data_IF_825335719566
#
_entry.id   IF_825335719566
#
_cell.length_a   1.000
_cell.length_b   1.000
_cell.length_c   1.000
_cell.angle_alpha   90.00
_cell.angle_beta   90.00
_cell.angle_gamma   90.00
#
_symmetry.space_group_name_H-M   'P 1'
#
loop_
_entity.id
_entity.type
_entity.pdbx_description
1 polymer ?
#
# COMPACT_ATOMS: atom_id res chain seq x y z
N UNK A 1 42.46 -51.64 -37.54
CA UNK A 1 41.21 -52.63 -38.58
C UNK A 1 40.23 -51.43 -37.81
N UNK A 2 39.80 -50.57 -39.15
CA UNK A 2 38.73 -51.19 -40.05
C UNK A 2 37.12 -51.25 -39.63
N UNK A 3 36.20 -50.57 -40.03
CA UNK A 3 35.62 -50.33 -41.29
C UNK A 3 34.90 -49.09 -40.90
N UNK A 4 34.98 -48.43 -41.95
CA UNK A 4 33.31 -47.27 -42.34
C UNK A 4 32.45 -47.92 -42.66
N UNK A 5 31.04 -47.01 -42.49
CA UNK A 5 30.65 -46.90 -44.03
C UNK A 5 29.53 -45.54 -43.78
N UNK A 6 29.58 -44.69 -44.71
CA UNK A 6 28.62 -43.67 -44.76
C UNK A 6 27.18 -44.00 -45.27
N UNK A 7 26.13 -43.10 -45.21
CA UNK A 7 24.94 -43.05 -46.35
C UNK A 7 24.85 -41.48 -46.54
N UNK A 8 24.81 -40.84 -47.18
CA UNK A 8 24.77 -39.37 -48.07
C UNK A 8 23.37 -39.32 -48.73
N UNK A 9 22.33 -38.46 -48.75
CA UNK A 9 21.30 -37.33 -49.48
C UNK A 9 21.58 -36.32 -49.32
N UNK A 10 21.70 -35.01 -49.52
CA UNK A 10 21.47 -34.53 -50.57
C UNK A 10 21.07 -32.85 -49.82
N UNK A 11 21.91 -32.29 -50.05
CA UNK A 11 21.08 -30.55 -50.38
C UNK A 11 19.91 -30.34 -51.45
N UNK A 12 19.62 -29.51 -51.69
CA UNK A 12 20.07 -27.84 -51.60
C UNK A 12 19.37 -26.85 -51.00
N UNK A 13 19.84 -25.55 -50.94
CA UNK A 13 19.75 -23.99 -50.07
C UNK A 13 19.07 -23.38 -51.03
N UNK A 14 18.07 -22.65 -50.76
CA UNK A 14 17.89 -21.64 -51.17
C UNK A 14 17.51 -20.31 -50.08
N UNK A 15 18.62 -19.38 -50.76
CA UNK A 15 18.67 -17.82 -49.84
C UNK A 15 17.55 -17.51 -50.67
N UNK A 16 16.47 -16.40 -50.39
CA UNK A 16 15.65 -15.44 -51.13
C UNK A 16 15.48 -14.33 -49.78
N UNK A 17 15.83 -12.89 -50.53
CA UNK A 17 16.05 -11.64 -50.00
C UNK A 17 14.54 -11.11 -49.63
N UNK A 18 14.68 -10.40 -48.66
CA UNK A 18 14.07 -9.12 -48.40
C UNK A 18 12.97 -8.90 -49.75
N UNK A 19 12.06 -8.21 -49.23
CA UNK A 19 10.97 -7.54 -49.44
C UNK A 19 10.25 -6.57 -48.48
N UNK A 20 10.17 -5.61 -48.04
CA UNK A 20 9.42 -5.13 -47.37
C UNK A 20 8.10 -4.13 -47.88
N UNK A 21 6.93 -4.71 -47.76
CA UNK A 21 6.00 -3.46 -47.89
C UNK A 21 5.34 -3.44 -46.80
N UNK A 22 5.49 -1.44 -46.49
CA UNK A 22 4.34 -1.06 -45.60
C UNK A 22 3.03 -0.46 -46.54
N UNK A 23 1.91 -1.07 -45.70
CA UNK A 23 0.55 -0.64 -46.17
C UNK A 23 -0.02 -0.74 -45.30
N UNK A 24 -0.35 0.21 -44.22
CA UNK A 24 -1.56 0.99 -43.89
C UNK A 24 -2.85 0.33 -43.57
N UNK A 25 -3.21 -0.24 -42.39
CA UNK A 25 -4.40 -0.51 -42.40
C UNK A 25 -4.74 -0.14 -40.82
N UNK A 26 -5.15 1.02 -40.64
CA UNK A 26 -6.20 1.29 -39.68
C UNK A 26 -7.48 0.38 -39.22
N UNK A 27 -6.95 -1.02 -38.47
CA UNK A 27 -7.70 -1.27 -37.89
C UNK A 27 -8.31 -0.80 -36.75
N UNK A 28 -8.91 0.19 -36.60
CA UNK A 28 -9.95 0.51 -35.33
C UNK A 28 -11.03 -1.16 -34.51
N UNK A 29 -10.64 -1.67 -33.71
CA UNK A 29 -11.47 -2.89 -33.58
C UNK A 29 -12.69 -1.84 -32.50
N UNK A 30 -13.56 -1.61 -33.15
CA UNK A 30 -14.98 -1.92 -32.29
C UNK A 30 -14.89 -2.96 -31.25
N UNK A 31 -14.94 -2.78 -30.17
CA UNK A 31 -16.35 -2.83 -28.83
C UNK A 31 -16.09 -2.74 -27.72
N UNK A 32 -17.09 -2.02 -27.37
CA UNK A 32 -17.76 -1.63 -26.06
C UNK A 32 -17.78 -0.37 -25.81
N UNK A 33 -18.31 0.56 -26.31
CA UNK A 33 -19.01 1.51 -26.06
C UNK A 33 -20.67 0.94 -25.18
N UNK A 34 -20.46 1.22 -24.23
CA UNK A 34 -21.97 1.42 -23.19
C UNK A 34 -21.27 2.64 -22.66
N UNK A 35 -20.92 3.99 -23.33
CA UNK A 35 -21.31 5.16 -22.62
C UNK A 35 -22.76 5.87 -22.19
N UNK A 36 -22.93 5.69 -21.05
CA UNK A 36 -24.74 6.30 -20.65
C UNK A 36 -24.73 7.69 -21.04
N UNK A 37 -26.10 7.72 -21.86
CA UNK A 37 -26.43 9.53 -22.45
C UNK A 37 -26.62 10.34 -21.70
N UNK A 38 -26.02 10.30 -20.60
CA UNK A 38 -25.67 11.62 -19.73
C UNK A 38 -25.01 12.73 -19.57
N UNK A 39 -24.01 12.65 -20.51
CA UNK A 39 -23.24 13.91 -21.22
C UNK A 39 -21.91 13.94 -20.00
N UNK A 40 -21.80 13.20 -20.01
CA UNK A 40 -20.54 13.26 -18.59
C UNK A 40 -19.33 13.58 -19.56
N UNK A 41 -18.59 15.11 -19.61
CA UNK A 41 -17.02 15.36 -20.05
C UNK A 41 -16.50 14.13 -19.53
N UNK A 42 -15.86 13.07 -20.79
CA UNK A 42 -14.59 12.48 -20.87
C UNK A 42 -13.35 12.78 -19.22
N UNK A 43 -13.59 12.06 -18.53
CA UNK A 43 -12.00 12.64 -17.87
C UNK A 43 -11.40 13.60 -18.01
N UNK A 44 -10.67 14.38 -18.04
CA UNK A 44 -9.54 15.16 -18.32
C UNK A 44 -8.07 14.10 -18.11
N UNK A 45 -7.23 14.14 -18.86
CA UNK A 45 -6.31 12.75 -18.78
C UNK A 45 -6.01 11.77 -17.73
N UNK A 46 -6.48 10.97 -17.42
CA UNK A 46 -5.99 10.33 -16.18
C UNK A 46 -4.67 9.49 -16.07
N UNK A 47 -3.80 9.39 -17.11
CA UNK A 47 -2.93 8.98 -17.90
C UNK A 47 -1.53 9.64 -16.43
N UNK A 48 -1.33 11.01 -16.13
CA UNK A 48 -0.47 11.58 -15.35
C UNK A 48 -0.80 11.34 -13.56
N UNK A 49 -1.88 10.46 -13.03
CA UNK A 49 -2.18 10.97 -11.62
C UNK A 49 -1.30 10.05 -10.87
N UNK A 50 -0.73 9.39 -11.57
CA UNK A 50 1.03 8.51 -10.80
C UNK A 50 2.10 8.33 -11.79
N UNK A 51 3.11 7.97 -11.11
CA UNK A 51 4.24 8.17 -11.72
C UNK A 51 4.49 6.62 -12.51
N UNK A 52 3.55 5.87 -12.31
CA UNK A 52 3.31 4.66 -13.24
C UNK A 52 2.46 3.91 -13.31
N UNK A 53 1.43 3.65 -14.07
CA UNK A 53 -0.12 2.69 -14.00
C UNK A 53 0.23 1.79 -14.91
N UNK A 54 -0.88 0.47 -14.61
CA UNK A 54 -1.11 -0.37 -15.79
C UNK A 54 -2.76 0.08 -15.88
N UNK A 55 -3.59 -0.69 -16.90
CA UNK A 55 -4.68 -0.55 -17.46
C UNK A 55 -5.32 -1.92 -17.01
N UNK A 56 -6.43 -1.83 -16.46
CA UNK A 56 -6.91 -3.03 -15.93
C UNK A 56 -8.45 -2.43 -16.05
N UNK A 57 -9.75 -3.87 -17.30
CA UNK A 57 -10.73 -3.17 -17.63
C UNK A 57 -11.22 -1.71 -17.32
N UNK A 58 -9.84 -1.14 -18.63
CA UNK A 58 -10.28 0.09 -18.75
C UNK A 58 -9.84 1.59 -17.13
N UNK A 59 -10.03 1.10 -16.62
CA UNK A 59 -9.18 1.61 -15.24
C UNK A 59 -8.04 1.79 -15.49
N UNK A 60 -7.53 2.83 -14.78
CA UNK A 60 -6.00 2.67 -14.31
C UNK A 60 -5.63 2.26 -13.03
N UNK A 61 -4.62 1.60 -12.74
CA UNK A 61 -4.32 1.11 -11.66
C UNK A 61 -2.61 1.49 -11.94
N UNK A 62 -2.65 2.11 -10.41
CA UNK A 62 -1.35 2.97 -9.94
C UNK A 62 -0.29 1.95 -9.55
N UNK A 63 0.68 1.67 -10.23
CA UNK A 63 1.51 0.52 -9.75
C UNK A 63 2.85 1.42 -9.37
N UNK A 64 3.13 2.62 -9.38
CA UNK A 64 4.43 3.78 -8.72
C UNK A 64 3.86 5.10 -8.86
N UNK A 65 3.74 5.72 -7.48
CA UNK A 65 3.39 7.19 -6.74
C UNK A 65 4.38 8.20 -6.97
N UNK A 66 4.32 9.00 -7.45
CA UNK A 66 5.28 10.34 -7.61
C UNK A 66 6.22 10.57 -6.18
N UNK A 67 7.14 10.79 -6.37
CA UNK A 67 8.43 10.91 -4.89
C UNK A 67 7.68 12.34 -4.80
N UNK A 68 7.66 12.89 -2.92
CA UNK A 68 7.71 14.04 -2.26
C UNK A 68 6.35 14.17 -1.31
N UNK A 69 6.05 15.32 -1.51
CA UNK A 69 4.74 15.43 -0.89
C UNK A 69 3.00 15.41 -1.62
N UNK A 70 3.25 15.42 -3.01
CA UNK A 70 2.15 15.39 -4.14
C UNK A 70 2.79 13.71 -4.33
N UNK A 71 2.34 12.61 -3.93
CA UNK A 71 2.72 11.27 -4.54
C UNK A 71 1.29 10.65 -5.79
N UNK A 72 -0.02 11.78 -5.52
CA UNK A 72 -1.20 11.62 -6.68
C UNK A 72 -1.56 13.19 -7.02
N UNK A 73 -1.35 13.09 -8.65
CA UNK A 73 -1.37 14.05 -9.37
C UNK A 73 -3.00 14.35 -9.71
N UNK A 74 -4.29 14.78 -9.41
CA UNK A 74 -5.12 14.84 -9.65
C UNK A 74 -5.57 16.36 -10.57
N UNK A 75 -6.44 15.30 -11.88
CA UNK A 75 -6.50 16.81 -12.27
C UNK A 75 -7.52 17.92 -12.39
N UNK A 76 -8.11 18.88 -12.67
CA UNK A 76 -8.89 19.74 -12.47
C UNK A 76 -10.58 18.91 -12.10
N UNK A 77 -11.59 19.64 -11.15
CA UNK A 77 -12.54 19.36 -11.14
C UNK A 77 -13.30 19.35 -11.89
N UNK A 78 -14.19 18.80 -12.82
CA UNK A 78 -14.84 19.00 -14.02
C UNK A 78 -15.66 19.78 -13.80
N UNK A 79 -16.68 19.72 -12.65
CA UNK A 79 -17.78 20.89 -12.32
C UNK A 79 -17.54 20.90 -10.69
N UNK A 80 -18.56 22.09 -10.51
CA UNK A 80 -19.11 22.44 -9.09
C UNK A 80 -20.17 21.28 -8.14
N UNK A 81 -20.33 20.55 -9.28
CA UNK A 81 -20.71 18.70 -8.46
C UNK A 81 -20.48 17.91 -8.50
N UNK A 82 -19.23 17.94 -9.91
CA UNK A 82 -18.97 16.44 -10.09
C UNK A 82 -17.10 16.87 -9.28
N UNK A 83 -16.65 16.38 -8.78
CA UNK A 83 -15.04 16.67 -7.76
C UNK A 83 -14.44 15.43 -8.25
N UNK A 84 -12.93 15.57 -8.04
CA UNK A 84 -12.29 13.96 -7.93
C UNK A 84 -11.49 14.23 -6.23
N UNK A 85 -11.34 13.35 -5.58
CA UNK A 85 -11.22 12.63 -4.31
C UNK A 85 -11.07 11.29 -3.64
N UNK A 86 -11.06 11.04 -2.70
CA UNK A 86 -10.93 9.89 -1.88
C UNK A 86 -11.48 9.35 -0.77
N UNK A 87 -12.36 8.37 -0.21
CA UNK A 87 -12.74 8.00 1.37
C UNK A 87 -11.61 8.37 2.10
N UNK A 88 -12.01 8.90 3.27
CA UNK A 88 -11.31 9.07 4.34
C UNK A 88 -11.42 7.86 5.39
N UNK A 89 -10.19 7.34 6.47
CA UNK A 89 -10.39 6.32 7.33
C UNK A 89 -11.19 6.89 8.44
N UNK A 90 -11.63 5.96 8.89
CA UNK A 90 -12.66 6.03 9.98
C UNK A 90 -13.64 6.54 10.02
N UNK A 91 -14.27 7.57 8.67
CA UNK A 91 -15.39 8.75 8.70
C UNK A 91 -15.86 8.15 7.21
N UNK A 92 -17.35 7.98 7.40
CA UNK A 92 -18.14 8.32 6.33
C UNK A 92 -18.03 9.36 5.16
N UNK A 93 -16.46 9.86 4.96
CA UNK A 93 -16.64 11.18 4.82
C UNK A 93 -15.56 11.24 3.17
N UNK A 94 -15.84 11.90 2.19
CA UNK A 94 -15.19 11.97 1.18
C UNK A 94 -14.43 13.17 1.14
N UNK A 95 -12.82 13.00 0.83
CA UNK A 95 -11.67 14.19 0.91
C UNK A 95 -11.65 14.90 -1.06
N UNK A 96 -11.88 16.07 -0.59
CA UNK A 96 -11.38 16.36 -2.01
C UNK A 96 -10.66 17.90 -1.97
N UNK A 97 -10.21 18.20 -3.06
CA UNK A 97 -9.02 19.54 -2.95
C UNK A 97 -9.75 21.17 -2.52
N UNK A 98 -11.21 20.23 -2.47
CA UNK A 98 -11.83 22.00 -1.84
C UNK A 98 -12.60 21.48 -0.66
N UNK A 99 -11.89 20.31 0.24
CA UNK A 99 -12.25 20.10 1.49
C UNK A 99 -13.07 18.75 1.53
N UNK A 100 -13.70 18.34 2.53
CA UNK A 100 -14.31 17.18 2.98
C UNK A 100 -16.01 17.54 2.95
N UNK A 101 -16.47 16.33 2.15
CA UNK A 101 -18.22 16.21 1.75
C UNK A 101 -18.38 14.38 2.79
N UNK A 102 -19.85 15.09 3.36
CA UNK A 102 -20.34 13.97 4.05
C UNK A 102 -20.95 12.94 2.67
N UNK A 103 -20.84 11.80 2.80
CA UNK A 103 -20.97 10.82 2.01
C UNK A 103 -23.02 10.43 2.48
N UNK A 104 -23.91 10.44 1.32
CA UNK A 104 -25.20 10.13 1.51
C UNK A 104 -24.85 8.67 2.09
N UNK A 105 -26.79 8.52 2.69
CA UNK A 105 -26.57 6.73 3.29
C UNK A 105 -26.69 6.18 2.40
N UNK A 106 -27.16 6.02 0.85
CA UNK A 106 -27.00 5.36 0.24
C UNK A 106 -25.64 5.06 -0.22
N UNK A 107 -25.01 5.93 -0.28
CA UNK A 107 -23.38 5.69 -0.64
C UNK A 107 -22.97 4.63 0.58
N UNK A 108 -23.32 5.24 1.63
CA UNK A 108 -22.47 4.73 2.86
C UNK A 108 -23.06 3.43 3.25
N UNK A 109 -24.18 3.00 2.92
CA UNK A 109 -25.12 1.48 2.72
C UNK A 109 -24.13 0.70 1.59
N UNK A 110 -23.93 1.40 0.77
CA UNK A 110 -23.18 0.57 -0.51
C UNK A 110 -22.35 -0.03 -0.27
N UNK A 111 -21.42 0.59 0.31
CA UNK A 111 -19.56 0.57 0.67
C UNK A 111 -19.74 -0.56 1.49
N UNK A 112 -20.65 -0.41 2.61
CA UNK A 112 -20.57 -1.63 3.89
C UNK A 112 -20.83 -2.76 3.21
N UNK A 113 -21.99 -2.91 1.93
CA UNK A 113 -22.57 -4.36 1.51
C UNK A 113 -21.31 -4.72 0.58
N UNK A 114 -20.62 -4.12 -0.01
CA UNK A 114 -19.36 -3.95 -0.64
C UNK A 114 -18.31 -5.28 0.29
N UNK A 115 -18.52 -4.23 1.26
CA UNK A 115 -17.20 -4.57 2.37
C UNK A 115 -17.35 -6.19 2.92
N UNK A 116 -18.80 -6.57 2.78
CA UNK A 116 -19.54 -7.32 3.14
C UNK A 116 -19.84 -8.80 2.23
N UNK A 117 -19.14 -8.45 0.96
CA UNK A 117 -18.60 -9.07 0.10
C UNK A 117 -17.59 -9.60 0.02
N UNK A 118 -16.17 -9.00 0.81
CA UNK A 118 -15.25 -8.86 0.37
C UNK A 118 -14.29 -8.20 -0.67
N UNK A 119 -15.36 -7.22 -0.66
CA UNK A 119 -14.74 -6.00 -1.74
C UNK A 119 -14.16 -4.43 -1.39
N UNK A 120 -13.00 -4.52 -1.43
CA UNK A 120 -12.70 -3.36 -1.22
C UNK A 120 -11.68 -2.39 -1.65
N UNK A 121 -11.94 -2.47 -3.14
CA UNK A 121 -11.32 -1.74 -3.39
C UNK A 121 -11.55 0.00 -4.16
N UNK A 122 -12.82 0.24 -3.30
CA UNK A 122 -13.52 1.30 -2.91
C UNK A 122 -12.31 2.44 -1.88
N UNK A 123 -12.00 1.57 -1.15
CA UNK A 123 -10.90 2.28 -0.02
C UNK A 123 -9.35 2.52 -0.85
N UNK A 124 -8.91 2.22 -1.52
CA UNK A 124 -7.89 2.08 -2.66
C UNK A 124 -8.10 3.21 -3.62
N UNK A 125 -9.59 3.28 -3.79
CA UNK A 125 -9.60 3.86 -4.84
C UNK A 125 -9.62 5.95 -5.27
N UNK A 126 -9.20 6.23 -6.11
CA UNK A 126 -9.55 7.95 -6.23
C UNK A 126 -10.53 7.54 -6.98
N UNK A 127 -11.66 8.32 -6.86
CA UNK A 127 -12.86 8.74 -7.36
C UNK A 127 -13.29 10.05 -7.93
N UNK A 128 -14.09 10.15 -8.90
CA UNK A 128 -15.18 10.95 -9.18
C UNK A 128 -15.99 10.87 -8.71
N UNK A 129 -16.58 12.01 -7.85
CA UNK A 129 -17.69 12.00 -6.91
C UNK A 129 -19.28 12.63 -7.57
N UNK A 130 -19.81 12.44 -7.20
CA UNK A 130 -21.37 12.98 -7.53
C UNK A 130 -21.89 13.92 -6.57
N UNK A 131 -22.00 15.41 -6.33
CA UNK A 131 -22.73 16.23 -5.57
C UNK A 131 -23.89 16.32 -5.72
N UNK A 132 -24.65 16.99 -4.83
CA UNK A 132 -25.96 17.29 -4.46
C UNK A 132 -26.33 17.88 -3.25
N UNK A 133 -26.57 18.97 -3.18
CA UNK A 133 -26.86 19.95 -2.25
C UNK A 133 -25.40 19.50 -0.93
N UNK A 134 -24.21 19.44 -1.57
CA UNK A 134 -22.92 19.79 -0.42
C UNK A 134 -22.70 18.03 -0.06
N UNK A 135 -23.80 17.31 -0.26
CA UNK A 135 -23.82 15.37 -0.46
C UNK A 135 -23.10 14.51 -1.30
N UNK A 136 -22.32 13.97 -0.94
CA UNK A 136 -21.58 13.09 -2.27
C UNK A 136 -22.89 11.96 -2.43
N UNK A 137 -23.57 11.66 -3.49
CA UNK A 137 -24.33 10.91 -3.82
C UNK A 137 -24.41 9.65 -4.75
N UNK A 138 -23.00 9.94 -5.05
CA UNK A 138 -22.43 8.69 -5.93
C UNK A 138 -20.92 8.36 -5.99
N UNK A 139 -20.25 7.38 -6.39
CA UNK A 139 -18.59 7.88 -6.63
C UNK A 139 -18.50 6.59 -7.93
N UNK A 140 -17.90 6.84 -8.25
CA UNK A 140 -17.17 6.32 -9.76
C UNK A 140 -15.37 5.98 -9.68
N UNK A 141 -15.52 4.74 -9.17
CA UNK A 141 -13.70 4.86 -9.13
C UNK A 141 -12.85 5.24 -10.27
N UNK A 142 -12.46 5.84 -10.38
CA UNK A 142 -11.55 6.26 -11.41
C UNK A 142 -9.91 6.21 -11.74
N UNK A 143 -9.39 5.94 -10.64
CA UNK A 143 -7.80 5.40 -10.72
C UNK A 143 -7.85 4.58 -9.54
N UNK A 144 -7.51 3.36 -9.28
CA UNK A 144 -6.82 2.40 -8.41
C UNK A 144 -5.36 2.12 -8.07
N UNK A 145 -5.28 2.51 -6.78
CA UNK A 145 -3.63 2.82 -6.42
C UNK A 145 -3.40 1.30 -5.72
N UNK A 146 -2.69 0.71 -6.19
CA UNK A 146 -2.37 -0.85 -6.18
C UNK A 146 -1.68 -0.54 -4.94
N UNK A 147 -2.07 -1.44 -3.32
CA UNK A 147 -1.47 -1.83 -2.08
C UNK A 147 0.14 -1.72 -2.18
N UNK A 148 0.88 -2.16 -2.98
CA UNK A 148 2.07 -1.95 -2.49
C UNK A 148 2.56 -0.63 -3.51
N UNK A 149 2.61 0.26 -4.08
CA UNK A 149 2.45 1.22 -4.25
C UNK A 149 2.26 2.41 -3.23
N UNK A 150 1.18 2.31 -2.58
CA UNK A 150 0.71 2.77 -1.19
C UNK A 150 1.60 2.44 -0.43
N UNK A 151 2.06 1.11 0.32
CA UNK A 151 2.92 0.87 1.27
C UNK A 151 4.32 1.22 0.83
N UNK A 152 5.08 1.52 -0.26
CA UNK A 152 6.12 1.52 -0.54
C UNK A 152 6.13 3.47 -0.86
N UNK A 153 5.13 3.98 -1.28
CA UNK A 153 5.49 5.97 -0.93
C UNK A 153 5.23 6.43 0.69
N UNK A 154 4.67 5.35 1.29
CA UNK A 154 5.10 5.97 2.73
C UNK A 154 5.85 5.21 3.74
N UNK A 155 6.47 4.22 3.22
CA UNK A 155 7.76 3.21 3.86
C UNK A 155 8.51 3.01 3.41
N UNK A 156 8.84 2.59 2.37
CA UNK A 156 9.73 1.96 1.63
C UNK A 156 11.24 2.94 1.34
N UNK A 157 12.17 2.23 2.15
CA UNK A 157 13.26 2.59 2.62
C UNK A 157 13.84 3.11 4.19
N UNK A 158 12.04 3.79 4.54
CA UNK A 158 12.18 4.84 5.72
C UNK A 158 12.40 3.72 7.00
N UNK A 159 12.38 3.96 8.10
CA UNK A 159 12.44 3.71 9.60
C UNK A 159 11.98 3.92 10.48
N UNK A 160 11.36 3.26 11.50
CA UNK A 160 10.47 3.62 12.33
C UNK A 160 11.16 3.33 13.59
N UNK A 161 11.20 4.29 14.90
CA UNK A 161 11.64 4.36 16.25
C UNK A 161 10.41 4.40 16.94
N UNK A 162 10.74 3.60 18.64
CA UNK A 162 9.83 4.17 19.45
C UNK A 162 10.00 2.96 20.65
N UNK A 163 9.11 2.16 21.10
CA UNK A 163 9.57 0.97 21.86
C UNK A 163 8.64 0.21 21.55
N UNK A 164 9.35 -1.24 22.58
CA UNK A 164 8.22 -2.67 21.96
C UNK A 164 8.44 -2.72 24.00
N UNK A 165 7.30 -3.76 24.12
CA UNK A 165 6.63 -4.38 25.22
C UNK A 165 8.14 -5.26 26.01
N UNK A 166 8.30 -4.92 26.96
CA UNK A 166 9.26 -6.86 27.66
C UNK A 166 8.63 -7.93 27.96
N UNK A 167 9.41 -8.85 27.68
CA UNK A 167 9.17 -9.88 28.13
C UNK A 167 9.26 -10.14 29.92
N UNK A 168 8.18 -10.13 30.26
CA UNK A 168 7.91 -10.89 31.88
C UNK A 168 8.79 -11.86 32.63
N UNK A 169 8.69 -12.41 33.41
CA UNK A 169 9.35 -13.77 33.96
C UNK A 169 8.31 -14.47 33.68
N UNK A 170 6.80 -14.66 33.79
CA UNK A 170 5.71 -15.39 33.32
C UNK A 170 5.61 -15.86 31.93
N UNK A 171 6.32 -15.07 31.19
CA UNK A 171 6.47 -15.77 29.76
C UNK A 171 5.66 -14.68 28.80
N UNK A 172 4.73 -13.76 29.52
CA UNK A 172 3.87 -12.94 28.65
C UNK A 172 4.04 -11.44 28.42
N UNK A 173 3.80 -10.15 27.84
CA UNK A 173 4.50 -8.93 27.64
C UNK A 173 3.90 -7.84 28.34
N UNK A 174 4.79 -7.37 28.73
CA UNK A 174 4.17 -6.13 29.42
C UNK A 174 3.27 -4.87 28.34
N UNK A 175 2.19 -4.45 28.93
CA UNK A 175 1.18 -3.95 28.01
C UNK A 175 1.51 -2.49 27.73
N UNK A 176 2.63 -2.03 28.45
CA UNK A 176 3.37 -0.66 28.53
C UNK A 176 4.35 -0.84 27.70
N UNK A 177 4.55 -0.80 26.40
CA UNK A 177 6.30 -0.45 25.70
C UNK A 177 7.27 0.60 26.17
N UNK A 178 8.53 -0.14 26.68
CA UNK A 178 9.14 0.07 27.14
C UNK A 178 10.82 0.32 26.62
N UNK A 179 10.97 -0.82 26.31
CA UNK A 179 12.84 -0.89 25.33
C UNK A 179 12.77 -0.36 24.04
N UNK A 180 13.69 0.47 23.74
CA UNK A 180 13.66 1.50 22.79
C UNK A 180 13.97 0.55 21.86
N UNK A 181 13.38 0.95 20.55
CA UNK A 181 13.73 0.17 19.32
C UNK A 181 13.37 0.11 18.13
N UNK A 182 14.15 0.19 16.84
CA UNK A 182 14.25 0.96 15.29
C UNK A 182 13.63 -0.27 14.50
N UNK A 183 13.14 -0.41 13.81
CA UNK A 183 12.61 -0.76 12.77
C UNK A 183 12.94 -0.36 11.28
N UNK A 184 13.65 -1.19 10.23
CA UNK A 184 14.01 -0.68 9.07
C UNK A 184 13.46 -0.88 7.85
N UNK A 185 12.95 -0.47 6.91
CA UNK A 185 11.62 -1.58 5.76
C UNK A 185 12.89 -1.37 4.55
N UNK A 186 12.77 -2.30 3.65
CA UNK A 186 13.42 -2.91 2.49
C UNK A 186 12.98 -1.44 1.54
N UNK A 187 13.73 -0.99 0.61
CA UNK A 187 13.36 -0.50 -0.61
C UNK A 187 12.00 -0.79 -1.79
N UNK A 188 11.34 -2.36 -1.29
CA UNK A 188 11.17 -2.70 -2.22
C UNK A 188 9.96 -3.57 -1.65
N UNK A 189 8.68 -4.09 -2.34
CA UNK A 189 7.40 -4.82 -1.64
C UNK A 189 7.97 -6.45 -1.92
N UNK A 190 7.49 -7.40 -1.30
CA UNK A 190 7.83 -8.61 -2.00
C UNK A 190 6.28 -9.55 -1.29
N UNK A 191 5.59 -10.03 -2.28
CA UNK A 191 4.24 -11.01 -1.81
C UNK A 191 3.69 -10.19 -1.50
N UNK A 192 3.07 -8.79 -1.71
CA UNK A 192 1.89 -7.46 -0.98
C UNK A 192 2.54 -7.10 0.20
N UNK A 193 3.77 -7.05 0.42
CA UNK A 193 4.18 -7.20 1.66
C UNK A 193 5.49 -6.40 1.92
N UNK A 194 5.72 -5.39 2.81
CA UNK A 194 6.91 -4.78 2.50
C UNK A 194 7.93 -4.97 3.94
N UNK A 195 8.97 -5.82 3.49
CA UNK A 195 9.94 -6.65 4.87
C UNK A 195 10.72 -5.69 5.34
N UNK A 196 11.05 -6.35 6.57
CA UNK A 196 11.44 -5.19 7.51
C UNK A 196 12.05 -6.08 8.52
N UNK A 197 13.65 -5.42 9.40
CA UNK A 197 13.99 -5.79 10.51
C UNK A 197 14.16 -4.71 11.47
N UNK A 198 14.18 -5.53 12.59
CA UNK A 198 14.31 -4.59 13.95
C UNK A 198 16.30 -4.56 13.93
N UNK A 199 16.55 -3.74 13.63
CA UNK A 199 18.16 -3.15 13.74
C UNK A 199 18.88 -3.27 15.07
N UNK A 200 18.09 -2.78 16.04
CA UNK A 200 19.08 -3.46 17.27
C UNK A 200 18.67 -4.55 18.06
N UNK A 201 18.24 -5.69 17.18
CA UNK A 201 17.62 -6.96 17.95
C UNK A 201 19.20 -7.22 18.80
N UNK A 202 20.04 -7.55 17.51
CA UNK A 202 21.36 -8.13 18.59
C UNK A 202 22.42 -7.37 19.09
N UNK A 203 22.41 -5.95 18.63
CA UNK A 203 23.40 -4.86 18.68
C UNK A 203 23.22 -3.44 18.65
N UNK A 204 23.79 -2.31 19.36
CA UNK A 204 23.76 -1.30 19.52
C UNK A 204 23.15 -0.38 18.31
N UNK A 205 22.36 0.32 17.97
CA UNK A 205 22.37 1.35 17.12
C UNK A 205 22.07 2.76 17.28
N UNK A 206 22.46 3.27 16.22
CA UNK A 206 22.33 5.04 16.23
C UNK A 206 20.45 5.25 15.94
N UNK A 207 19.85 5.91 16.45
CA UNK A 207 18.96 6.31 16.60
C UNK A 207 18.81 7.58 15.81
N UNK A 208 17.31 8.31 15.41
CA UNK A 208 17.82 9.12 14.36
C UNK A 208 17.77 10.45 15.08
N UNK A 209 17.46 11.10 16.63
CA UNK A 209 18.29 11.39 17.21
C UNK A 209 19.46 11.66 17.76
N UNK A 210 20.16 10.86 17.25
CA UNK A 210 21.85 10.86 17.35
C UNK A 210 21.98 9.14 18.92
N UNK A 211 20.74 9.13 19.68
CA UNK A 211 21.22 8.70 20.84
C UNK A 211 21.41 6.86 20.44
N UNK A 212 22.06 6.22 21.02
CA UNK A 212 22.80 4.85 21.04
C UNK A 212 21.23 4.06 21.32
N UNK A 213 21.08 3.38 20.97
CA UNK A 213 19.74 2.06 20.75
C UNK A 213 20.30 1.04 21.63
N UNK A 214 19.97 0.17 22.76
CA UNK A 214 20.45 -0.54 23.24
C UNK A 214 20.53 -2.08 22.58
N UNK A 215 21.33 -2.99 22.45
CA UNK A 215 20.96 -4.45 21.77
C UNK A 215 19.86 -5.24 22.67
N UNK A 216 18.72 -5.68 22.21
CA UNK A 216 17.20 -6.25 22.78
C UNK A 216 17.66 -7.30 23.17
N UNK A 217 18.64 -8.33 22.56
CA UNK A 217 19.10 -9.50 23.31
C UNK A 217 20.15 -9.21 24.19
N UNK A 218 20.62 -8.33 24.46
CA UNK A 218 21.67 -8.12 25.98
C UNK A 218 20.83 -7.70 26.93
N UNK A 219 19.22 -7.51 26.94
CA UNK A 219 18.37 -6.90 27.96
C UNK A 219 17.98 -8.41 28.35
N UNK A 220 17.47 -8.17 29.68
CA UNK A 220 17.12 -9.47 30.65
C UNK A 220 15.36 -9.83 30.64
N UNK A 221 14.96 -8.63 29.98
CA UNK A 221 13.61 -8.94 29.13
C UNK A 221 13.29 -9.01 27.96
N UNK A 222 14.48 -9.58 27.09
CA UNK A 222 14.56 -9.55 25.76
C UNK A 222 13.47 -10.04 24.81
N UNK A 223 12.33 -9.19 24.50
CA UNK A 223 11.18 -9.59 23.70
C UNK A 223 11.14 -10.37 22.71
N UNK A 224 12.47 -10.74 21.51
CA UNK A 224 12.36 -11.23 20.67
C UNK A 224 12.79 -12.45 21.42
N UNK A 225 11.68 -13.62 21.56
CA UNK A 225 11.42 -15.12 21.87
C UNK A 225 10.51 -15.88 21.15
N UNK A 226 10.88 -17.25 20.79
CA UNK A 226 9.76 -17.68 19.90
C UNK A 226 9.66 -17.49 18.76
N UNK A 227 8.05 -17.04 18.29
CA UNK A 227 7.76 -16.50 17.06
C UNK A 227 8.45 -15.32 16.51
N UNK A 228 8.56 -14.19 17.84
CA UNK A 228 9.02 -12.84 17.73
C UNK A 228 10.34 -12.80 17.44
N UNK A 229 11.19 -12.23 16.04
CA UNK A 229 12.04 -12.78 15.41
C UNK A 229 12.52 -10.83 14.90
N UNK A 230 13.51 -10.56 15.12
CA UNK A 230 14.47 -9.36 14.13
C UNK A 230 13.38 -9.29 12.84
N UNK A 231 13.01 -10.53 12.07
CA UNK A 231 12.66 -10.21 10.79
C UNK A 231 11.01 -9.84 11.09
N UNK A 232 10.60 -8.92 10.28
CA UNK A 232 8.99 -8.82 10.17
C UNK A 232 8.58 -8.13 8.95
N UNK A 233 7.44 -8.06 8.37
CA UNK A 233 7.08 -7.30 7.57
C UNK A 233 5.86 -6.55 7.75
N UNK A 234 5.40 -5.51 7.34
CA UNK A 234 4.52 -4.66 6.99
C UNK A 234 3.41 -4.77 5.88
N UNK A 235 2.28 -5.01 6.17
CA UNK A 235 1.12 -5.21 5.72
C UNK A 235 0.05 -4.32 5.52
N UNK A 236 -0.92 -3.78 4.38
CA UNK A 236 -2.13 -2.63 4.40
C UNK A 236 -3.24 -3.56 4.07
N UNK A 237 -4.22 -3.92 4.95
CA UNK A 237 -5.28 -4.05 5.11
C UNK A 237 -6.32 -3.06 5.13
N UNK A 238 -7.23 -2.88 3.89
CA UNK A 238 -8.19 -1.79 3.77
C UNK A 238 -9.27 -2.87 4.44
N UNK A 239 -10.16 -1.68 5.25
CA UNK A 239 -11.43 -1.80 6.17
C UNK A 239 -11.35 -3.45 6.83
N UNK A 240 -10.39 -3.59 7.11
CA UNK A 240 -10.28 -5.03 8.26
C UNK A 240 -11.21 -4.97 9.14
N UNK A 241 -11.53 -4.65 9.76
CA UNK A 241 -13.28 -5.06 10.53
C UNK A 241 -14.21 -3.75 10.20
N UNK A 242 -14.66 -2.99 10.02
CA UNK A 242 -15.50 -2.32 9.31
C UNK A 242 -14.95 -1.52 8.39
N UNK A 243 -16.23 -0.98 7.71
CA UNK A 243 -16.13 0.16 5.95
C UNK A 243 -15.20 1.34 7.07
N UNK A 244 -14.36 1.74 6.17
CA UNK A 244 -13.64 3.22 5.81
C UNK A 244 -12.84 2.56 7.33
N UNK A 245 -12.67 1.54 7.73
CA UNK A 245 -11.67 1.18 9.21
C UNK A 245 -10.42 0.49 8.34
N UNK A 246 -9.27 1.19 8.15
CA UNK A 246 -7.91 0.80 7.10
C UNK A 246 -6.83 0.31 8.62
N UNK A 247 -6.59 -0.41 8.78
CA UNK A 247 -5.21 -1.03 9.21
C UNK A 247 -4.15 -1.79 8.84
N UNK A 248 -3.27 -1.21 8.93
CA UNK A 248 -1.62 -1.46 8.82
C UNK A 248 -1.33 -2.58 10.29
N UNK A 249 -0.73 -3.36 9.28
CA UNK A 249 -0.19 -4.83 10.10
C UNK A 249 1.38 -5.10 10.11
N UNK A 250 1.60 -4.91 11.39
CA UNK A 250 3.24 -5.50 11.83
C UNK A 250 3.56 -7.18 11.51
N UNK A 251 3.46 -7.96 10.64
CA UNK A 251 3.60 -9.37 11.09
C UNK A 251 5.00 -10.05 11.51
N UNK A 252 4.78 -10.56 12.43
CA UNK A 252 5.90 -11.62 12.67
C UNK A 252 6.01 -12.75 12.13
N UNK A 253 5.22 -13.41 11.70
CA UNK A 253 4.70 -14.51 11.07
C UNK A 253 3.30 -14.42 10.50
N UNK A 254 3.16 -15.64 9.61
CA UNK A 254 1.97 -15.83 8.95
C UNK A 254 0.49 -15.74 9.81
N UNK A 255 0.87 -16.22 11.68
CA UNK A 255 -0.16 -16.31 12.10
C UNK A 255 -0.21 -14.88 12.84
N UNK A 256 0.69 -14.44 13.31
CA UNK A 256 0.80 -13.57 14.20
C UNK A 256 1.29 -12.04 13.69
N UNK A 257 0.71 -11.22 14.39
CA UNK A 257 0.59 -9.90 13.58
C UNK A 257 0.18 -8.75 14.94
N UNK A 258 0.56 -7.70 15.23
CA UNK A 258 0.61 -6.32 15.32
C UNK A 258 0.28 -5.56 14.80
N UNK A 259 -1.35 -4.90 14.88
CA UNK A 259 -2.76 -3.98 14.38
C UNK A 259 -2.50 -3.10 15.12
N UNK A 260 -3.22 -2.05 14.93
CA UNK A 260 -3.23 -0.24 15.41
C UNK A 260 -3.55 0.54 14.63
N UNK A 261 -4.86 1.32 14.86
CA UNK A 261 -5.66 1.93 14.40
C UNK A 261 -4.62 3.78 14.11
N UNK A 262 -5.57 4.55 13.12
CA UNK A 262 -4.83 5.52 12.95
C UNK A 262 -3.42 5.82 12.44
N UNK A 263 -2.76 4.78 12.07
CA UNK A 263 -1.14 4.82 11.49
C UNK A 263 -1.29 4.22 10.34
N UNK A 264 -2.32 4.24 9.18
CA UNK A 264 -2.71 3.64 8.40
C UNK A 264 -2.48 4.38 6.94
N UNK A 265 -1.70 4.19 5.91
CA UNK A 265 -2.40 5.81 4.87
C UNK A 265 -2.88 5.20 4.00
N UNK A 266 -3.99 6.00 3.85
CA UNK A 266 -5.81 5.82 2.79
C UNK A 266 -4.81 6.51 1.75
N UNK A 267 -6.20 6.43 0.34
CA UNK A 267 -5.54 7.36 -0.53
C UNK A 267 -5.90 8.76 -0.36
N UNK A 268 -7.11 9.07 1.09
CA UNK A 268 -6.87 10.52 1.42
C UNK A 268 -5.97 11.08 1.86
N UNK A 269 -4.86 10.57 2.44
CA UNK A 269 -3.90 10.44 3.15
C UNK A 269 -2.70 11.20 2.03
N UNK A 270 -2.49 10.73 1.30
CA UNK A 270 -2.18 10.72 -0.07
C UNK A 270 -2.35 12.11 -0.88
N UNK A 271 -3.38 12.68 -0.58
CA UNK A 271 -4.30 14.12 -0.85
C UNK A 271 -4.27 15.18 -0.05
N UNK A 272 -3.56 14.74 1.25
CA UNK A 272 -3.11 15.53 2.24
C UNK A 272 -4.70 15.65 3.06
N UNK A 273 -5.68 15.17 2.39
CA UNK A 273 -6.90 14.43 3.79
C UNK A 273 -6.90 14.30 5.11
N UNK A 274 -6.35 12.89 5.63
CA UNK A 274 -6.44 12.73 7.05
C UNK A 274 -4.62 12.25 7.32
N UNK A 275 -4.20 13.19 8.21
CA UNK A 275 -2.51 12.77 8.04
C UNK A 275 -2.22 11.45 8.97
N UNK A 276 -1.45 10.90 9.16
CA UNK A 276 -1.04 9.80 9.59
C UNK A 276 -0.77 9.98 11.25
N UNK A 277 -1.10 9.41 11.73
CA UNK A 277 -1.06 9.43 13.63
C UNK A 277 0.43 9.84 13.58
N UNK A 278 0.52 9.80 14.65
CA UNK A 278 2.10 10.62 15.02
C UNK A 278 3.02 9.40 15.85
N UNK A 279 1.88 8.58 16.50
CA UNK A 279 3.29 6.84 16.89
C UNK A 279 1.70 6.20 16.74
N UNK A 280 2.35 5.00 16.31
CA UNK A 280 1.49 3.80 15.51
C UNK A 280 1.72 2.95 17.12
N UNK A 281 0.25 3.17 17.78
CA UNK A 281 0.73 2.37 18.75
C UNK A 281 -0.47 0.94 18.32
N UNK A 282 0.22 -0.31 18.94
CA UNK A 282 -0.06 -1.70 18.68
C UNK A 282 -0.48 -2.50 19.52
N UNK A 283 -1.59 -3.48 19.30
CA UNK A 283 -1.65 -4.80 20.00
C UNK A 283 -1.54 -5.92 19.22
N UNK A 284 -0.59 -6.90 20.18
CA UNK A 284 -0.86 -8.25 19.41
C UNK A 284 -2.30 -8.79 19.23
N UNK A 285 -2.45 -9.29 17.58
CA UNK A 285 -3.46 -9.99 16.64
C UNK A 285 -3.23 -11.19 16.49
N UNK A 286 -3.82 -12.70 16.79
CA UNK A 286 -3.19 -13.66 16.67
C UNK A 286 -2.95 -14.70 17.86
N UNK A 287 -2.77 -16.22 17.21
CA UNK A 287 -2.36 -17.16 18.63
C UNK A 287 -0.63 -17.25 18.38
N UNK A 288 -0.06 -17.21 19.91
CA UNK A 288 -0.97 -16.67 21.23
C UNK A 288 -1.18 -15.26 21.08
N UNK A 289 -2.12 -14.97 22.27
CA UNK A 289 -2.90 -13.86 21.83
C UNK A 289 -1.63 -12.81 22.74
N UNK A 290 -0.95 -13.58 23.45
CA UNK A 290 -0.03 -12.46 24.16
C UNK A 290 1.62 -12.40 23.41
N UNK A 291 1.96 -11.01 22.78
CA UNK A 291 3.16 -10.43 22.27
C UNK A 291 3.57 -9.30 22.55
N UNK A 292 4.92 -8.90 22.07
CA UNK A 292 5.46 -7.49 22.42
C UNK A 292 4.22 -6.52 21.78
N UNK A 293 3.84 -5.43 22.64
CA UNK A 293 3.02 -4.39 21.74
C UNK A 293 4.16 -3.34 21.25
N UNK A 294 4.23 -2.45 20.17
CA UNK A 294 4.74 -1.87 19.77
C UNK A 294 4.42 -0.37 19.81
N UNK A 295 4.94 0.90 20.14
CA UNK A 295 4.58 1.89 20.06
C UNK A 295 5.91 2.87 18.85
N UNK A 296 5.41 3.11 17.42
CA UNK A 296 6.17 3.32 16.45
C UNK A 296 5.76 4.61 15.72
N UNK A 297 7.10 5.38 15.59
CA UNK A 297 6.92 6.79 14.69
C UNK A 297 8.11 6.51 13.70
N UNK A 298 7.28 7.45 12.44
CA UNK A 298 8.39 7.15 11.58
C UNK A 298 9.29 8.45 11.40
N UNK A 299 10.82 8.00 11.45
CA UNK A 299 11.54 8.79 11.72
C UNK A 299 12.54 8.87 10.27
N UNK A 300 13.46 10.26 9.86
CA UNK A 300 14.16 10.08 9.65
C UNK A 300 15.68 10.27 10.04
N UNK A 301 17.02 9.66 9.78
CA UNK A 301 18.15 9.61 9.61
C UNK A 301 18.29 8.81 10.79
N UNK A 302 19.53 8.50 11.52
CA UNK A 302 19.59 7.51 12.67
C UNK A 302 20.41 6.12 11.41
N UNK A 303 20.51 4.83 12.29
CA UNK A 303 21.16 3.72 11.72
C UNK A 303 22.61 3.57 11.61
N UNK A 304 23.31 2.93 11.31
CA UNK A 304 24.58 2.40 12.00
C UNK A 304 24.74 1.70 13.11
N UNK A 305 26.15 1.50 13.11
CA UNK A 305 26.56 1.10 14.66
C UNK A 305 26.97 2.48 15.65
N UNK A 306 26.42 1.85 17.15
CA UNK A 306 27.01 2.43 18.11
C UNK A 306 28.13 1.30 18.50
#
# INVERSE_FOLDING_TARGET
MNTTSRSRLRRPATAVAIAALLLTGCQAGEAATHLDPTGAAAPAGLSDVCAASTTRNGVPHCTRLFPGSDPIRLPGDPSRTQRYGALKRGTPTFHTRAGDLPLSASVVKRLKAALDKGRTDDVSAVHLATIVKGTVTKLEPVVIVEKNALLRAVFAGRAMEGTIGTRTKRGDYTSKPTLPVRFEFAGSTADGRLTGRIVNASKAVRGAEGTCLPALDRTKSNPLVGPFTAKVSLDRVPSMHTAFNDELVLEWSDDLSNMGFAYYPSIATLLGGDPLGRIWETILHGTPSAGPPVDLRLVKGGGGAC
#
